data_IF_215696665774
#
_entry.id   IF_215696665774
#
_cell.length_a   1.000
_cell.length_b   1.000
_cell.length_c   1.000
_cell.angle_alpha   90.00
_cell.angle_beta   90.00
_cell.angle_gamma   90.00
#
_symmetry.space_group_name_H-M   'P 1'
#
loop_
_entity.id
_entity.type
_entity.pdbx_description
1 polymer ?
#
# COMPACT_ATOMS: atom_id res chain seq x y z
N UNK A 1 4.97 14.91 -4.55
CA UNK A 1 4.06 13.48 -4.30
C UNK A 1 4.92 12.88 -5.32
N UNK A 2 4.98 11.40 -5.23
CA UNK A 2 5.98 10.70 -5.66
C UNK A 2 4.59 9.42 -6.26
N UNK A 3 4.46 9.01 -7.39
CA UNK A 3 3.71 8.30 -7.75
C UNK A 3 4.69 6.89 -8.14
N UNK A 4 4.21 5.59 -7.77
CA UNK A 4 4.90 4.49 -7.89
C UNK A 4 4.35 3.75 -8.58
N UNK A 5 4.67 2.39 -9.51
CA UNK A 5 3.87 1.30 -9.27
C UNK A 5 4.41 0.21 -8.65
N UNK A 6 3.30 -0.60 -8.21
CA UNK A 6 3.54 -1.58 -7.21
C UNK A 6 2.77 -2.85 -7.75
N UNK A 7 2.96 -4.27 -7.65
CA UNK A 7 2.71 -5.24 -8.18
C UNK A 7 1.72 -6.16 -6.84
N UNK A 8 0.27 -6.46 -7.19
CA UNK A 8 -0.26 -7.19 -6.00
C UNK A 8 0.33 -8.62 -5.96
N UNK A 9 1.00 -8.49 -4.92
CA UNK A 9 1.74 -9.79 -4.43
C UNK A 9 0.50 -11.12 -4.00
N UNK A 10 -0.18 -10.68 -2.85
CA UNK A 10 -1.52 -11.39 -2.78
C UNK A 10 -2.42 -10.66 -2.09
N UNK A 11 -4.14 -11.10 -1.91
CA UNK A 11 -5.03 -10.93 -1.50
C UNK A 11 -5.45 -11.62 -0.65
N UNK A 12 -5.95 -11.82 0.34
CA UNK A 12 -6.24 -12.68 1.32
C UNK A 12 -7.34 -12.54 2.40
N UNK A 13 -8.36 -12.88 3.04
CA UNK A 13 -9.55 -12.25 3.71
C UNK A 13 -8.92 -12.55 5.18
N UNK A 14 -8.84 -11.31 5.86
CA UNK A 14 -8.87 -11.52 7.68
C UNK A 14 -10.50 -12.25 8.18
N UNK A 15 -11.33 -11.13 7.99
CA UNK A 15 -12.68 -11.62 7.96
C UNK A 15 -13.60 -11.28 6.84
N UNK A 16 -14.79 -11.42 6.96
CA UNK A 16 -15.66 -10.82 6.35
C UNK A 16 -16.09 -9.88 5.41
N UNK A 17 -15.35 -8.61 6.11
CA UNK A 17 -15.11 -7.55 5.98
C UNK A 17 -13.86 -7.08 5.69
N UNK A 18 -13.16 -7.35 6.00
CA UNK A 18 -11.33 -7.10 6.33
C UNK A 18 -10.48 -7.76 5.37
N UNK A 19 -9.84 -7.48 4.82
CA UNK A 19 -9.03 -7.96 3.51
C UNK A 19 -7.20 -7.63 3.96
N UNK A 20 -6.09 -8.28 3.82
CA UNK A 20 -5.35 -8.01 3.75
C UNK A 20 -4.43 -8.05 2.19
N UNK A 21 -4.18 -6.49 2.21
CA UNK A 21 -3.31 -6.71 0.75
C UNK A 21 -1.90 -6.66 0.58
N UNK A 22 -1.35 -7.62 -0.25
CA UNK A 22 0.05 -7.11 0.11
C UNK A 22 0.46 -6.38 -1.31
N UNK A 23 1.45 -5.39 -1.36
CA UNK A 23 1.65 -4.78 -2.69
C UNK A 23 3.66 -4.62 -2.29
N UNK A 24 4.23 -5.35 -3.83
CA UNK A 24 5.31 -4.95 -3.63
C UNK A 24 5.63 -3.69 -4.63
N UNK A 25 6.36 -2.73 -4.56
CA UNK A 25 6.56 -1.49 -5.16
C UNK A 25 7.62 -1.93 -5.73
N UNK A 26 7.85 -1.75 -7.70
CA UNK A 26 9.17 -2.04 -7.92
C UNK A 26 10.14 -1.00 -7.85
N UNK A 27 10.24 -0.53 -6.63
CA UNK A 27 11.13 0.36 -6.66
C UNK A 27 11.42 1.05 -4.72
N UNK A 28 12.64 0.80 -4.18
CA UNK A 28 12.61 0.65 -2.72
C UNK A 28 11.87 2.31 -2.62
N UNK A 29 10.70 2.02 -1.02
CA UNK A 29 9.84 3.48 -1.07
C UNK A 29 10.45 3.32 0.81
N UNK A 30 10.33 4.54 1.10
CA UNK A 30 11.06 5.04 2.31
C UNK A 30 9.92 5.44 2.76
N UNK A 31 9.11 5.31 4.12
CA UNK A 31 7.84 6.04 4.93
C UNK A 31 8.41 5.94 6.14
N UNK A 32 7.49 6.50 6.89
CA UNK A 32 7.83 6.56 8.48
C UNK A 32 6.31 5.92 9.13
N UNK A 33 6.73 4.77 10.33
CA UNK A 33 5.27 4.57 10.65
C UNK A 33 4.21 5.38 11.34
N UNK A 34 3.18 5.09 10.60
CA UNK A 34 2.25 5.83 11.03
C UNK A 34 1.70 6.61 9.76
N UNK A 35 2.61 6.35 8.46
CA UNK A 35 2.20 7.40 7.45
C UNK A 35 1.24 6.15 6.51
N UNK A 36 0.20 7.06 5.50
CA UNK A 36 -0.79 6.35 4.73
C UNK A 36 0.06 6.60 2.83
N UNK A 37 -0.42 5.75 2.59
CA UNK A 37 -0.22 6.09 0.23
C UNK A 37 -1.55 6.22 0.44
N UNK A 38 -1.22 6.87 -1.16
CA UNK A 38 -2.65 6.66 -1.85
C UNK A 38 -3.24 5.74 -3.00
N UNK A 39 -4.00 5.02 -3.14
CA UNK A 39 -3.82 3.70 -4.22
C UNK A 39 -4.85 4.32 -5.05
N UNK A 40 -4.10 4.73 -6.53
CA UNK A 40 -4.51 5.09 -7.69
C UNK A 40 -5.33 4.28 -8.77
N UNK A 41 -6.91 3.61 -7.96
CA UNK A 41 -8.10 3.29 -8.34
C UNK A 41 -8.15 3.61 -9.93
N UNK A 42 -8.20 5.25 -10.19
CA UNK A 42 -8.23 5.79 -11.00
C UNK A 42 -8.23 7.18 -11.43
N UNK A 43 -8.15 8.01 -12.41
CA UNK A 43 -8.23 9.72 -12.97
C UNK A 43 -8.37 10.25 -11.73
N UNK A 44 -9.72 9.83 -11.07
CA UNK A 44 -9.86 10.66 -9.90
C UNK A 44 -10.43 10.15 -8.63
N UNK A 45 -10.26 8.76 -8.60
CA UNK A 45 -10.41 7.35 -7.86
C UNK A 45 -9.25 7.31 -7.19
N UNK A 46 -8.72 8.01 -5.97
CA UNK A 46 -7.73 8.17 -5.21
C UNK A 46 -8.10 8.15 -3.63
N UNK A 47 -7.34 6.81 -3.23
CA UNK A 47 -8.02 6.24 -1.77
C UNK A 47 -7.34 6.23 -0.67
N UNK A 48 -6.88 6.93 0.50
CA UNK A 48 -5.96 7.07 1.34
C UNK A 48 -5.88 5.52 1.92
N UNK A 49 -4.90 4.76 2.24
CA UNK A 49 -4.84 3.83 3.00
C UNK A 49 -3.55 3.64 3.81
N UNK A 50 -3.59 3.46 5.21
CA UNK A 50 -2.52 3.81 6.11
C UNK A 50 -1.42 2.04 5.65
N UNK A 51 0.17 2.53 6.18
CA UNK A 51 0.97 1.18 5.45
C UNK A 51 0.77 0.85 6.70
N UNK A 52 0.33 -0.52 6.70
CA UNK A 52 0.03 -1.82 7.77
C UNK A 52 1.15 -2.39 7.94
N UNK A 53 2.45 -2.49 7.41
CA UNK A 53 3.95 -3.32 7.30
C UNK A 53 4.82 -1.84 8.12
N UNK A 54 5.84 -2.41 8.58
CA UNK A 54 6.88 -1.83 9.20
C UNK A 54 7.49 -1.10 8.29
N UNK A 55 8.18 0.05 8.49
CA UNK A 55 9.43 0.62 7.49
C UNK A 55 10.52 -0.16 7.94
N UNK A 56 11.15 -0.47 6.52
CA UNK A 56 12.41 -1.55 6.08
C UNK A 56 13.30 -0.86 7.38
N UNK A 57 14.07 -1.71 8.33
CA UNK A 57 15.16 -1.82 9.05
C UNK A 57 16.43 -1.96 7.91
N UNK A 58 17.21 -0.66 7.03
CA UNK A 58 18.64 -0.96 6.29
C UNK A 58 18.87 -1.82 7.42
#
# INVERSE_FOLDING_TARGET
MQTLLADVVAISPLTDHVHKVILKPQQPVSFEAGQYMQLVLGEKDKRAFSIASRPSQT
#
